data_IF_340382390643
#
_entry.id   IF_340382390643
#
_cell.length_a   1.000
_cell.length_b   1.000
_cell.length_c   1.000
_cell.angle_alpha   90.00
_cell.angle_beta   90.00
_cell.angle_gamma   90.00
#
_symmetry.space_group_name_H-M   'P 1'
#
loop_
_entity.id
_entity.type
_entity.pdbx_description
1 polymer ?
#
# COMPACT_ATOMS: atom_id res chain seq x y z
N UNK A 1 2.97 -6.44 -28.12
CA UNK A 1 3.42 -7.73 -27.60
C UNK A 1 4.08 -7.63 -26.68
N UNK A 2 3.40 -8.07 -25.47
CA UNK A 2 4.62 -7.54 -24.29
C UNK A 2 4.20 -8.94 -23.70
N UNK A 3 5.24 -9.87 -23.58
CA UNK A 3 5.29 -11.48 -23.17
C UNK A 3 5.61 -11.84 -22.22
N UNK A 4 4.80 -11.39 -20.95
CA UNK A 4 5.09 -11.78 -19.42
C UNK A 4 5.15 -12.83 -19.39
N UNK A 5 6.30 -13.61 -18.85
CA UNK A 5 6.57 -14.58 -18.27
C UNK A 5 5.66 -15.26 -16.82
N UNK A 6 4.97 -16.79 -16.79
CA UNK A 6 4.10 -16.96 -15.74
C UNK A 6 5.05 -17.41 -14.47
N UNK A 7 4.76 -16.42 -13.32
CA UNK A 7 5.68 -16.90 -12.48
C UNK A 7 6.08 -15.62 -11.37
N UNK A 8 6.40 -14.73 -12.41
CA UNK A 8 7.46 -13.89 -11.93
C UNK A 8 6.46 -12.53 -11.04
N UNK A 9 6.80 -12.12 -9.75
CA UNK A 9 6.47 -11.21 -9.14
C UNK A 9 6.33 -10.02 -9.62
N UNK A 10 5.19 -9.24 -10.12
CA UNK A 10 5.56 -7.75 -10.68
C UNK A 10 6.93 -6.99 -9.88
N UNK A 11 7.81 -6.60 -10.96
CA UNK A 11 8.34 -5.38 -10.46
C UNK A 11 7.75 -4.25 -9.87
N UNK A 12 8.76 -3.57 -8.98
CA UNK A 12 7.58 -2.30 -7.84
C UNK A 12 6.89 -1.67 -9.12
N UNK A 13 8.13 -0.61 -9.90
CA UNK A 13 7.77 -0.27 -11.15
C UNK A 13 6.41 -0.62 -11.75
N UNK A 14 6.32 -2.35 -12.23
CA UNK A 14 4.95 -2.74 -12.76
C UNK A 14 3.86 -2.35 -11.95
N UNK A 15 4.21 -2.67 -10.47
CA UNK A 15 3.20 -3.00 -9.89
C UNK A 15 2.59 -1.10 -9.27
N UNK A 16 3.69 -0.15 -9.48
CA UNK A 16 3.50 0.89 -9.28
C UNK A 16 2.43 1.78 -10.28
N UNK A 17 2.80 1.04 -11.25
CA UNK A 17 2.26 1.25 -12.98
C UNK A 17 0.58 1.17 -12.71
N UNK A 18 0.77 -0.23 -12.07
CA UNK A 18 -0.89 -1.19 -11.83
C UNK A 18 -1.81 -0.12 -10.91
N UNK A 19 -0.82 0.88 -10.03
CA UNK A 19 -1.45 1.17 -8.39
C UNK A 19 -1.76 2.87 -9.25
N UNK A 20 -1.14 3.66 -10.02
CA UNK A 20 -1.52 4.93 -10.43
C UNK A 20 -2.02 5.11 -10.67
N UNK A 21 -3.22 4.21 -11.25
CA UNK A 21 -4.63 4.45 -11.88
C UNK A 21 -5.45 4.83 -10.19
N UNK A 22 -4.90 4.09 -9.57
CA UNK A 22 -6.11 4.34 -8.27
C UNK A 22 -6.10 5.56 -7.46
N UNK A 23 -4.66 6.70 -7.91
CA UNK A 23 -4.93 7.91 -7.12
C UNK A 23 -5.23 9.14 -7.87
N UNK A 24 -5.86 8.61 -9.48
CA UNK A 24 -6.41 9.80 -10.75
C UNK A 24 -7.21 10.50 -9.64
N UNK A 25 -7.10 11.37 -9.34
CA UNK A 25 -7.97 12.44 -8.18
C UNK A 25 -8.54 13.18 -9.99
N UNK A 26 -9.36 12.78 -10.63
CA UNK A 26 -10.12 13.85 -11.79
C UNK A 26 -10.84 15.15 -11.45
N UNK A 27 -10.28 15.58 -10.87
CA UNK A 27 -10.60 17.34 -10.98
C UNK A 27 -9.90 18.46 -11.00
N UNK A 28 -9.72 19.35 -11.76
CA UNK A 28 -9.03 20.35 -12.32
C UNK A 28 -9.60 21.66 -11.15
N UNK A 29 -8.71 21.70 -10.07
CA UNK A 29 -8.69 23.06 -9.32
C UNK A 29 -8.12 24.31 -9.73
N UNK A 30 -8.95 24.96 -9.94
CA UNK A 30 -8.98 26.32 -10.47
C UNK A 30 -7.53 27.04 -10.31
N UNK A 31 -6.92 27.89 -11.34
CA UNK A 31 -6.00 28.90 -11.29
C UNK A 31 -5.70 29.64 -9.91
N UNK A 32 -5.08 30.07 -9.12
CA UNK A 32 -4.53 31.09 -8.48
C UNK A 32 -4.34 30.76 -6.68
N UNK A 33 -2.74 30.97 -7.21
CA UNK A 33 -1.74 30.48 -6.02
C UNK A 33 -1.26 28.75 -5.71
N UNK A 34 0.06 29.11 -6.12
CA UNK A 34 1.14 28.06 -6.36
C UNK A 34 1.24 28.27 -4.92
N UNK A 35 0.25 26.88 -3.98
CA UNK A 35 1.03 26.69 -2.82
C UNK A 35 1.71 25.32 -2.86
N UNK A 36 2.85 25.55 -3.05
CA UNK A 36 4.01 24.71 -3.23
C UNK A 36 4.33 23.91 -0.91
N UNK A 37 3.18 23.53 -1.10
CA UNK A 37 2.86 23.31 1.14
C UNK A 37 3.23 21.41 0.87
N UNK A 38 4.68 21.05 1.16
CA UNK A 38 4.63 20.00 2.22
C UNK A 38 5.26 18.77 0.53
N UNK A 39 6.62 18.72 0.51
CA UNK A 39 7.25 17.36 -0.39
C UNK A 39 6.34 16.15 -0.31
N UNK A 40 5.68 15.54 -0.80
CA UNK A 40 4.55 14.54 -0.76
C UNK A 40 5.55 13.38 -0.26
N UNK A 41 5.14 12.52 0.24
CA UNK A 41 5.54 11.26 0.37
C UNK A 41 5.10 10.24 -0.82
N UNK A 42 6.35 9.70 -0.86
CA UNK A 42 6.51 8.33 -1.96
C UNK A 42 5.45 7.34 -1.48
N UNK A 43 5.17 6.23 -2.46
CA UNK A 43 4.36 5.01 -1.74
C UNK A 43 5.04 4.29 -0.65
N UNK A 44 6.41 4.18 -1.34
CA UNK A 44 7.21 3.33 -0.49
C UNK A 44 7.63 3.59 1.12
N UNK A 45 7.65 5.55 1.12
CA UNK A 45 7.93 6.10 2.60
C UNK A 45 6.67 6.37 2.82
N UNK A 46 5.16 5.81 2.59
CA UNK A 46 4.45 5.74 3.40
C UNK A 46 4.05 4.39 4.25
N UNK A 47 4.70 3.24 3.16
CA UNK A 47 4.62 2.00 3.12
C UNK A 47 5.82 1.96 4.73
N UNK A 48 6.77 2.10 4.84
CA UNK A 48 7.20 2.03 5.73
C UNK A 48 6.98 2.75 7.01
N UNK A 49 6.29 3.82 6.94
CA UNK A 49 5.60 4.46 8.28
C UNK A 49 4.63 3.35 8.73
N UNK A 50 4.31 2.74 8.13
CA UNK A 50 3.09 1.60 8.40
C UNK A 50 3.91 0.56 9.00
N UNK A 51 4.79 -0.32 7.93
CA UNK A 51 5.60 -1.04 8.53
C UNK A 51 6.36 -1.29 10.13
N UNK A 52 7.17 0.55 9.88
CA UNK A 52 8.16 0.52 11.28
C UNK A 52 6.43 0.33 12.72
N UNK A 53 5.44 1.19 11.86
CA UNK A 53 4.53 0.91 13.10
C UNK A 53 3.68 -0.57 13.77
N UNK A 54 3.37 -1.13 12.59
CA UNK A 54 2.41 -2.19 13.18
C UNK A 54 3.47 -3.54 13.12
N UNK A 55 4.33 -3.47 12.39
CA UNK A 55 5.24 -4.48 12.56
C UNK A 55 6.49 -4.77 13.22
N UNK A 56 7.10 -3.49 13.10
CA UNK A 56 8.43 -3.26 14.34
C UNK A 56 7.90 -2.65 15.38
N UNK A 57 6.86 -2.45 16.05
CA UNK A 57 6.15 -1.79 16.54
C UNK A 57 7.08 -0.70 17.60
N UNK A 58 7.43 0.21 16.70
CA UNK A 58 8.80 0.72 17.00
C UNK A 58 8.00 2.53 17.31
N UNK A 59 8.90 3.15 18.51
CA UNK A 59 8.05 4.63 19.01
C UNK A 59 8.05 5.84 17.73
N UNK A 60 7.60 6.54 17.43
CA UNK A 60 7.83 7.51 16.80
C UNK A 60 9.35 8.46 16.45
N UNK A 61 9.89 9.00 17.31
CA UNK A 61 11.55 8.86 17.39
C UNK A 61 12.26 7.84 16.55
N UNK A 62 11.81 6.80 17.25
CA UNK A 62 12.74 5.57 16.41
C UNK A 62 12.31 5.58 14.84
N UNK A 63 11.14 5.52 14.39
CA UNK A 63 10.55 5.68 13.08
C UNK A 63 11.35 6.81 12.46
N UNK A 64 10.94 8.17 13.09
CA UNK A 64 11.84 9.31 12.65
C UNK A 64 13.43 9.07 12.35
N UNK A 65 14.31 8.61 13.07
CA UNK A 65 15.66 8.80 12.71
C UNK A 65 15.79 7.63 11.79
N UNK A 66 15.17 6.34 11.79
CA UNK A 66 15.27 5.44 10.89
C UNK A 66 15.28 5.46 9.75
N UNK A 67 14.13 6.46 9.33
CA UNK A 67 13.42 6.94 8.13
C UNK A 67 14.27 7.77 7.34
N UNK A 68 15.00 8.73 8.28
CA UNK A 68 15.84 10.13 7.51
C UNK A 68 17.44 8.89 6.86
N UNK A 69 17.30 7.75 8.34
CA UNK A 69 19.03 6.80 7.27
C UNK A 69 18.46 6.54 6.38
N UNK A 70 17.23 5.85 5.74
CA UNK A 70 16.58 4.29 4.66
C UNK A 70 16.38 5.62 3.63
N UNK A 71 15.57 7.04 3.64
CA UNK A 71 15.40 7.13 3.06
C UNK A 71 16.40 8.87 2.68
N UNK A 72 17.18 9.03 3.04
CA UNK A 72 18.36 10.49 3.26
C UNK A 72 17.36 11.56 3.04
N UNK A 73 16.62 11.63 3.79
CA UNK A 73 15.18 12.59 4.22
C UNK A 73 14.57 12.79 5.18
N UNK A 74 15.24 14.33 6.01
CA UNK A 74 13.98 13.97 6.97
C UNK A 74 12.79 14.60 7.30
N UNK A 75 11.91 14.07 8.41
CA UNK A 75 10.53 14.43 8.50
C UNK A 75 10.61 14.44 10.12
N UNK A 76 9.48 15.29 10.64
CA UNK A 76 9.19 15.54 11.85
C UNK A 76 7.92 14.26 12.26
N UNK A 77 7.77 14.25 13.44
CA UNK A 77 7.41 12.91 13.68
C UNK A 77 5.73 13.71 13.40
N UNK A 78 5.25 14.88 14.00
CA UNK A 78 3.79 15.50 13.45
C UNK A 78 4.11 14.88 12.11
N UNK A 79 4.68 15.18 11.00
CA UNK A 79 4.49 14.77 9.83
C UNK A 79 4.55 13.80 8.94
N UNK A 80 5.03 12.37 10.12
CA UNK A 80 4.81 11.24 9.90
C UNK A 80 3.89 10.44 10.38
N UNK A 81 3.77 11.05 11.58
CA UNK A 81 1.99 11.00 11.81
C UNK A 81 0.78 11.36 11.29
N UNK A 82 1.12 12.00 10.40
CA UNK A 82 0.18 13.06 9.66
C UNK A 82 -0.30 12.10 8.56
N UNK A 83 0.75 11.64 8.07
CA UNK A 83 0.79 10.94 6.89
C UNK A 83 0.10 8.90 7.00
N UNK A 84 1.04 8.66 8.40
CA UNK A 84 0.19 7.85 8.76
C UNK A 84 -0.98 7.79 9.06
N UNK A 85 -1.82 8.44 9.45
CA UNK A 85 -3.23 8.36 9.90
C UNK A 85 -4.03 8.63 8.41
N UNK A 86 -3.43 9.59 7.63
CA UNK A 86 -4.51 9.46 5.91
C UNK A 86 -4.12 8.36 5.68
N UNK A 87 -2.91 7.52 5.94
CA UNK A 87 -2.66 5.93 5.09
C UNK A 87 -4.03 5.27 6.08
N UNK A 88 -4.66 5.45 7.32
CA UNK A 88 -5.13 4.37 7.71
C UNK A 88 -6.87 4.71 7.80
N UNK A 89 -7.09 5.91 6.60
CA UNK A 89 -8.09 5.64 6.41
C UNK A 89 -8.89 5.17 4.73
N UNK A 90 -7.75 4.67 4.16
CA UNK A 90 -8.08 3.76 3.21
C UNK A 90 -7.30 2.65 2.87
N UNK A 91 -7.80 1.36 3.73
CA UNK A 91 -7.00 0.48 4.18
C UNK A 91 -7.81 -0.78 2.96
N UNK A 92 -7.54 -1.25 2.12
CA UNK A 92 -7.80 -2.54 1.70
C UNK A 92 -8.72 -3.41 2.40
N UNK A 93 -9.85 -3.85 2.25
CA UNK A 93 -10.48 -4.96 2.97
C UNK A 93 -9.95 -6.31 2.11
N UNK A 94 -9.92 -7.50 3.28
CA UNK A 94 -9.32 -8.74 2.98
C UNK A 94 -10.03 -9.74 3.67
N UNK A 95 -10.40 -10.57 3.20
CA UNK A 95 -11.22 -11.95 4.07
C UNK A 95 -10.15 -12.48 4.92
N UNK A 96 -10.80 -13.72 5.19
CA UNK A 96 -9.60 -14.31 6.64
C UNK A 96 -8.84 -14.94 5.68
N UNK A 97 -9.01 -15.68 4.55
CA UNK A 97 -8.39 -16.18 3.96
C UNK A 97 -6.73 -15.30 3.23
N UNK A 98 -7.26 -13.74 3.00
CA UNK A 98 -6.19 -12.70 2.73
C UNK A 98 -6.27 -12.38 0.94
N UNK A 99 -7.88 -12.77 1.08
CA UNK A 99 -8.15 -12.20 -0.85
C UNK A 99 -8.69 -10.59 -0.09
N UNK A 100 -8.94 -10.01 -1.21
CA UNK A 100 -9.16 -8.76 -1.42
C UNK A 100 -10.81 -8.52 -1.68
N UNK A 101 -11.70 -8.10 -0.80
CA UNK A 101 -12.87 -8.04 -0.83
C UNK A 101 -13.42 -6.83 -2.20
N UNK A 102 -14.81 -7.49 -2.70
CA UNK A 102 -14.94 -6.35 -4.10
C UNK A 102 -16.07 -6.26 -3.73
N UNK A 103 -16.79 -5.02 -4.15
CA UNK A 103 -18.11 -4.45 -3.90
C UNK A 103 -19.06 -5.29 -4.71
N UNK A 104 -18.50 -4.72 -6.27
CA UNK A 104 -19.64 -5.34 -7.74
C UNK A 104 -18.46 -6.41 -8.44
N UNK A 105 -18.66 -7.18 -9.59
CA UNK A 105 -18.12 -7.85 -10.32
C UNK A 105 -17.33 -7.28 -10.90
N UNK A 106 -17.51 -5.80 -11.59
CA UNK A 106 -16.11 -5.28 -12.40
C UNK A 106 -15.66 -4.06 -11.66
N UNK A 107 -16.06 -4.41 -10.13
CA UNK A 107 -15.46 -3.12 -9.34
C UNK A 107 -13.91 -3.68 -9.53
N UNK A 108 -12.99 -2.60 -9.64
CA UNK A 108 -11.48 -2.59 -10.08
C UNK A 108 -10.98 -2.04 -8.81
N UNK A 109 -11.42 -1.24 -7.92
CA UNK A 109 -10.90 -1.30 -6.38
C UNK A 109 -11.27 -2.70 -5.57
N UNK A 110 -10.58 -2.82 -4.66
CA UNK A 110 -11.01 -3.44 -3.62
C UNK A 110 -12.00 -2.33 -2.91
N UNK A 111 -12.74 -2.98 -1.58
CA UNK A 111 -13.44 -2.24 -0.57
C UNK A 111 -12.40 -1.98 0.44
N UNK A 112 -12.53 -0.54 0.93
CA UNK A 112 -12.09 0.30 1.80
C UNK A 112 -12.64 0.40 3.40
N UNK A 113 -11.82 -0.04 3.96
CA UNK A 113 -12.06 0.66 5.91
C UNK A 113 -11.12 1.24 6.42
N UNK A 114 -11.96 2.32 7.23
CA UNK A 114 -11.04 3.06 8.24
C UNK A 114 -10.97 2.71 9.18
N UNK A 115 -9.34 2.49 9.67
CA UNK A 115 -9.07 2.35 10.94
C UNK A 115 -9.67 2.62 12.24
N UNK A 116 -10.54 4.23 11.89
CA UNK A 116 -11.42 4.23 13.26
C UNK A 116 -12.03 4.56 13.13
N UNK A 117 -13.03 3.61 12.22
CA UNK A 117 -14.59 3.13 12.09
C UNK A 117 -14.75 2.29 13.26
N UNK A 118 -15.80 1.35 12.98
CA UNK A 118 -16.67 0.74 13.82
C UNK A 118 -16.35 -0.88 13.43
N UNK A 119 -16.17 -0.75 12.19
CA UNK A 119 -15.66 -2.51 11.74
C UNK A 119 -14.39 -2.73 11.41
N UNK A 120 -13.25 -2.12 12.15
CA UNK A 120 -11.67 -2.06 12.22
C UNK A 120 -11.34 -3.03 12.71
N UNK A 121 -10.71 -4.35 11.98
CA UNK A 121 -9.74 -5.27 12.73
C UNK A 121 -9.09 -4.78 13.82
N UNK A 122 -8.64 -5.52 14.33
CA UNK A 122 -7.25 -5.12 15.95
C UNK A 122 -6.43 -5.13 15.03
N UNK A 123 -5.64 -4.25 15.31
CA UNK A 123 -4.88 -3.06 14.64
C UNK A 123 -3.08 -3.95 14.94
N UNK A 124 -2.84 -5.25 15.08
CA UNK A 124 -2.18 -5.75 15.13
C UNK A 124 -2.30 -6.67 13.92
N UNK A 125 -3.25 -6.55 13.11
CA UNK A 125 -3.74 -7.30 11.91
C UNK A 125 -3.55 -6.86 10.51
N UNK A 126 -3.30 -5.05 10.69
CA UNK A 126 -3.43 -4.44 9.50
C UNK A 126 -2.10 -3.95 9.22
N UNK A 127 -0.71 -4.98 9.27
CA UNK A 127 0.66 -4.74 9.15
C UNK A 127 0.59 -4.28 7.61
N UNK A 128 1.75 -3.01 7.26
CA UNK A 128 2.28 -3.43 5.83
C UNK A 128 1.70 -4.72 4.82
N UNK A 129 2.57 -5.50 5.29
CA UNK A 129 2.33 -7.39 4.99
C UNK A 129 1.00 -7.68 4.74
N UNK A 130 0.07 -6.90 5.65
CA UNK A 130 -1.51 -7.45 4.75
C UNK A 130 -1.84 -6.77 3.87
N UNK A 131 -1.57 -5.30 4.49
CA UNK A 131 -2.51 -4.14 3.50
C UNK A 131 -1.76 -4.72 2.30
N UNK A 132 -0.62 -4.47 1.65
CA UNK A 132 0.14 -4.56 0.05
C UNK A 132 2.01 -5.49 0.68
N UNK A 133 0.85 -7.13 0.43
CA UNK A 133 1.69 -7.91 0.59
C UNK A 133 3.05 -8.28 -0.73
N UNK A 134 2.30 -7.67 -1.90
CA UNK A 134 3.29 -7.23 -3.42
C UNK A 134 4.31 -6.17 -3.23
N UNK A 135 4.40 -5.68 -2.40
CA UNK A 135 5.10 -4.47 -2.20
C UNK A 135 6.14 -4.30 -1.06
N UNK A 136 5.30 -5.29 0.06
CA UNK A 136 5.93 -5.85 1.33
C UNK A 136 7.38 -6.61 1.04
N UNK A 137 6.81 -7.64 0.04
CA UNK A 137 7.44 -8.82 -0.41
C UNK A 137 8.99 -8.49 -0.80
N UNK A 138 9.28 -7.08 -1.46
CA UNK A 138 10.28 -5.93 -2.68
C UNK A 138 11.05 -5.34 -1.94
N UNK A 139 10.55 -4.39 -0.78
CA UNK A 139 11.83 -3.56 0.07
C UNK A 139 12.37 -3.74 0.81
N UNK A 140 13.76 -3.76 0.62
CA UNK A 140 15.01 -3.75 1.01
C UNK A 140 14.98 -3.65 2.85
N UNK A 141 13.87 -3.11 3.10
CA UNK A 141 14.12 -2.76 4.71
C UNK A 141 13.23 -3.05 5.24
N UNK A 142 12.66 -4.24 4.50
CA UNK A 142 11.52 -4.87 5.25
C UNK A 142 12.12 -6.46 5.78
N UNK A 143 12.15 -7.08 6.83
CA UNK A 143 12.60 -8.32 7.38
C UNK A 143 12.20 -9.45 6.61
N UNK A 144 13.34 -10.21 6.09
CA UNK A 144 13.18 -11.14 5.48
C UNK A 144 11.97 -12.02 5.80
N UNK A 145 11.55 -12.75 7.01
CA UNK A 145 10.53 -13.57 7.27
C UNK A 145 9.12 -12.77 7.37
N UNK A 146 9.05 -11.41 7.82
CA UNK A 146 7.81 -10.71 6.74
C UNK A 146 7.59 -10.80 5.77
N UNK A 147 8.84 -10.05 4.61
CA UNK A 147 8.71 -10.88 3.18
C UNK A 147 8.58 -11.90 2.69
N UNK A 148 9.01 -13.17 3.29
CA UNK A 148 8.75 -14.84 3.07
C UNK A 148 6.97 -14.60 2.83
N UNK A 149 6.46 -14.38 4.11
CA UNK A 149 4.81 -13.94 4.36
C UNK A 149 4.35 -13.55 3.58
N UNK A 150 4.84 -11.88 3.21
CA UNK A 150 4.23 -11.64 2.16
C UNK A 150 4.08 -11.64 1.04
N UNK A 151 4.88 -12.55 0.88
CA UNK A 151 5.40 -13.52 -1.06
C UNK A 151 4.37 -14.28 -1.20
N UNK A 152 3.66 -14.87 -0.29
CA UNK A 152 3.04 -15.54 -0.12
C UNK A 152 1.26 -15.51 -0.54
N UNK A 153 1.35 -14.42 0.49
CA UNK A 153 0.07 -13.39 -0.07
C UNK A 153 -0.31 -13.11 -1.14
N UNK A 154 1.10 -12.01 -1.95
CA UNK A 154 1.02 -11.04 -2.89
C UNK A 154 0.98 -12.30 -4.28
N UNK A 155 1.38 -13.36 -4.21
CA UNK A 155 0.67 -14.38 -5.37
C UNK A 155 -0.39 -14.61 -5.42
N UNK A 156 -1.57 -14.82 -4.33
CA UNK A 156 -2.18 -14.81 -4.24
C UNK A 156 -3.71 -13.73 -4.76
N UNK A 157 -3.10 -12.41 -4.31
CA UNK A 157 -3.77 -11.31 -4.66
C UNK A 157 -3.52 -10.75 -6.40
N UNK A 158 -2.16 -11.52 -6.99
CA UNK A 158 -1.68 -11.07 -7.96
C UNK A 158 -2.32 -12.07 -9.28
N UNK A 159 -2.66 -13.19 -8.52
CA UNK A 159 -3.53 -14.39 -9.32
C UNK A 159 -5.18 -13.78 -9.01
N UNK A 160 -5.74 -13.64 -8.31
CA UNK A 160 -6.84 -12.37 -7.84
C UNK A 160 -7.05 -11.85 -8.88
N UNK A 161 -6.35 -11.01 -8.92
CA UNK A 161 -6.52 -9.67 -9.98
C UNK A 161 -6.49 -9.86 -11.50
N UNK A 162 -5.90 -11.20 -11.84
CA UNK A 162 -5.63 -11.41 -13.11
C UNK A 162 -6.43 -12.08 -13.43
N UNK A 163 -7.66 -12.87 -12.81
CA UNK A 163 -8.62 -13.35 -13.45
C UNK A 163 -9.55 -12.38 -13.17
N UNK A 164 -9.42 -11.08 -12.67
CA UNK A 164 -10.39 -10.03 -12.40
C UNK A 164 -10.42 -9.27 -14.07
N UNK A 165 -9.45 -9.57 -14.39
CA UNK A 165 -8.39 -8.68 -15.22
C UNK A 165 -9.33 -9.39 -17.07
N UNK A 166 -8.92 -10.84 -17.26
CA UNK A 166 -9.06 -11.46 -18.02
C UNK A 166 -11.08 -11.20 -18.21
N UNK A 167 -11.54 -11.84 -16.89
CA UNK A 167 -13.38 -11.47 -17.39
C UNK A 167 -13.86 -10.38 -17.57
N UNK A 168 -12.85 -8.84 -17.65
CA UNK A 168 -13.29 -7.84 -18.27
C UNK A 168 -12.61 -7.84 -19.60
N UNK A 169 -11.71 -8.17 -20.45
CA UNK A 169 -11.60 -8.21 -21.44
C UNK A 169 -12.59 -9.35 -22.04
N UNK A 170 -13.16 -10.32 -21.98
CA UNK A 170 -13.78 -11.51 -22.18
C UNK A 170 -15.57 -10.68 -22.19
N UNK A 171 -15.46 -9.42 -21.58
CA UNK A 171 -16.66 -8.82 -21.23
C UNK A 171 -17.14 -7.48 -22.44
#
# INVERSE_FOLDING_TARGET
MSSFLPGRLPSLAEFDAGVQWLTKRKKPLRRGRSLAHGKRYTVEQSDFIIYARHEMKWSWNKVRDAFAMTFRQERTVPCLQGCYYRTNMHIPMWDAEGFLLFGERDATKPLQFNLKGAQAPPDDDVGLARRHPERAALYSWVDPSVQSQARAWAMKRQEQLRERGQRREDA
#
